data_IF_508587071271
#
_entry.id   IF_508587071271
#
_cell.length_a   1.000
_cell.length_b   1.000
_cell.length_c   1.000
_cell.angle_alpha   90.00
_cell.angle_beta   90.00
_cell.angle_gamma   90.00
#
_symmetry.space_group_name_H-M   'P 1'
#
loop_
_entity.id
_entity.type
_entity.pdbx_description
1 polymer ?
#
# COMPACT_ATOMS: atom_id res chain seq x y z
N UNK A 1 -35.66 -31.39 67.97
CA UNK A 1 -34.37 -30.27 67.91
C UNK A 1 -33.87 -30.66 66.46
N UNK A 2 -34.20 -30.06 65.74
CA UNK A 2 -34.00 -29.14 64.37
C UNK A 2 -32.54 -28.29 64.33
N UNK A 3 -31.57 -28.93 63.90
CA UNK A 3 -30.23 -27.74 63.68
C UNK A 3 -30.04 -27.22 62.40
N UNK A 4 -30.74 -25.92 62.23
CA UNK A 4 -30.47 -25.13 60.85
C UNK A 4 -28.74 -24.71 60.92
N UNK A 5 -28.26 -24.92 59.53
CA UNK A 5 -26.54 -25.10 59.28
C UNK A 5 -26.77 -23.20 58.43
N UNK A 6 -25.93 -22.39 58.66
CA UNK A 6 -26.25 -20.92 58.55
C UNK A 6 -24.92 -21.13 57.04
N UNK A 7 -25.72 -20.88 55.41
CA UNK A 7 -25.03 -20.41 54.12
C UNK A 7 -24.58 -19.35 54.24
N UNK A 8 -23.01 -19.52 53.70
CA UNK A 8 -22.22 -18.73 53.87
C UNK A 8 -22.32 -18.59 52.19
N UNK A 9 -22.75 -17.07 52.25
CA UNK A 9 -22.30 -16.63 50.61
C UNK A 9 -21.63 -15.54 50.51
N UNK A 10 -20.20 -16.96 49.59
CA UNK A 10 -19.14 -15.67 49.40
C UNK A 10 -19.41 -14.86 48.10
N UNK A 11 -19.33 -13.32 48.27
CA UNK A 11 -19.36 -12.20 46.81
C UNK A 11 -18.48 -12.53 46.29
N UNK A 12 -19.02 -12.92 44.83
CA UNK A 12 -17.89 -13.41 43.42
C UNK A 12 -17.99 -12.11 43.20
N UNK A 13 -16.53 -11.60 43.57
CA UNK A 13 -15.63 -10.60 43.04
C UNK A 13 -15.27 -10.35 41.40
N UNK A 14 -15.93 -9.82 41.08
CA UNK A 14 -16.02 -9.75 39.49
C UNK A 14 -15.03 -8.48 39.14
N UNK A 15 -13.48 -9.40 38.76
CA UNK A 15 -12.03 -8.42 38.07
C UNK A 15 -12.47 -7.98 36.92
N UNK A 16 -12.96 -6.66 36.76
CA UNK A 16 -13.23 -5.84 35.62
C UNK A 16 -11.69 -5.81 34.87
N UNK A 17 -11.28 -6.35 34.16
CA UNK A 17 -10.04 -6.23 33.29
C UNK A 17 -10.04 -5.36 32.40
N UNK A 18 -9.86 -4.04 32.50
CA UNK A 18 -9.60 -2.79 31.68
C UNK A 18 -8.36 -3.09 30.33
N UNK A 19 -8.91 -4.01 29.19
CA UNK A 19 -8.43 -3.93 28.21
C UNK A 19 -7.83 -2.17 27.86
N UNK A 20 -6.63 -1.55 28.14
CA UNK A 20 -6.37 -0.76 27.63
C UNK A 20 -5.35 -1.03 26.30
N UNK A 21 -6.27 -1.06 25.11
CA UNK A 21 -6.12 -0.66 23.72
C UNK A 21 -4.91 0.86 23.48
N UNK A 22 -3.38 0.16 23.37
CA UNK A 22 -2.71 1.10 23.26
C UNK A 22 -2.99 1.98 22.03
N UNK A 23 -3.12 3.02 21.60
CA UNK A 23 -4.14 3.39 20.45
C UNK A 23 -2.34 3.82 19.85
N UNK A 24 -1.84 3.01 18.57
CA UNK A 24 -0.60 3.46 18.04
C UNK A 24 -0.47 4.49 17.38
N UNK A 25 0.76 5.21 17.70
CA UNK A 25 0.85 6.73 17.76
C UNK A 25 0.55 6.57 16.02
N UNK A 26 -0.08 7.97 15.44
CA UNK A 26 -0.22 8.22 14.01
C UNK A 26 0.48 8.59 13.61
N UNK A 27 0.65 8.39 12.57
CA UNK A 27 2.45 8.81 11.85
C UNK A 27 1.66 10.26 10.53
N UNK A 28 2.78 11.16 11.20
CA UNK A 28 2.12 12.45 10.35
C UNK A 28 2.28 12.22 9.23
N UNK A 29 2.17 13.19 8.30
CA UNK A 29 1.77 13.25 6.72
C UNK A 29 3.02 14.24 6.88
N UNK A 30 4.62 13.60 5.95
CA UNK A 30 5.32 14.47 6.00
C UNK A 30 5.41 15.81 4.54
N UNK A 31 5.93 16.78 5.09
CA UNK A 31 6.07 17.99 3.60
C UNK A 31 6.34 16.91 2.36
N UNK A 32 7.51 16.56 2.85
CA UNK A 32 8.53 16.10 1.62
C UNK A 32 8.02 14.28 1.00
N UNK A 33 8.81 13.90 0.43
CA UNK A 33 9.14 12.70 0.20
C UNK A 33 9.73 11.77 1.37
N UNK A 34 9.07 10.64 2.07
CA UNK A 34 9.64 9.78 2.56
C UNK A 34 11.57 9.56 1.64
N UNK A 35 12.26 9.28 2.32
CA UNK A 35 14.26 8.80 1.85
C UNK A 35 14.37 7.41 2.30
N UNK A 36 13.95 7.22 2.90
CA UNK A 36 14.49 5.80 3.93
C UNK A 36 13.52 5.38 4.46
N UNK A 37 13.29 3.73 5.12
CA UNK A 37 12.93 3.00 5.74
C UNK A 37 11.21 2.83 5.07
N UNK A 38 11.19 2.59 4.03
CA UNK A 38 10.26 2.49 3.24
C UNK A 38 9.13 1.51 3.62
N UNK A 39 9.63 0.45 4.59
CA UNK A 39 9.01 -0.84 5.29
C UNK A 39 8.16 -0.06 6.37
N UNK A 40 7.89 0.88 6.90
CA UNK A 40 7.18 1.43 8.29
C UNK A 40 5.53 1.71 7.71
N UNK A 41 5.03 2.18 9.08
CA UNK A 41 4.30 2.84 8.94
C UNK A 41 4.11 3.87 8.63
N UNK A 42 2.88 4.20 7.31
CA UNK A 42 2.45 4.94 6.42
C UNK A 42 1.52 6.24 7.58
N UNK A 43 1.48 7.53 7.27
CA UNK A 43 0.69 8.02 7.51
C UNK A 43 -1.01 7.33 7.07
N UNK A 44 -2.29 8.07 7.72
CA UNK A 44 -3.21 8.23 7.27
C UNK A 44 -4.12 8.64 6.51
N UNK A 45 -3.23 9.69 6.39
CA UNK A 45 -3.33 10.54 4.87
C UNK A 45 -2.38 10.98 3.72
N UNK A 46 -3.56 11.28 2.61
CA UNK A 46 -2.19 11.70 1.35
C UNK A 46 -3.06 13.68 0.92
N UNK A 47 -2.55 14.27 1.59
CA UNK A 47 -2.88 15.83 1.26
C UNK A 47 -2.89 15.72 -0.42
N UNK A 48 -4.05 16.13 -0.95
CA UNK A 48 -4.52 16.06 -2.58
C UNK A 48 -5.19 14.92 -3.11
N UNK A 49 -4.84 13.33 -2.54
CA UNK A 49 -5.25 12.15 -2.96
C UNK A 49 -6.40 11.84 -2.17
N UNK A 50 -7.20 10.99 -2.77
CA UNK A 50 -8.68 10.17 -1.91
C UNK A 50 -7.75 8.61 -1.30
N UNK A 51 -7.77 8.64 -0.48
CA UNK A 51 -6.99 7.18 0.21
C UNK A 51 -8.56 6.25 0.54
N UNK A 52 -8.48 5.05 0.01
CA UNK A 52 -9.60 4.16 -0.14
C UNK A 52 -9.07 2.90 0.39
N UNK A 53 -9.83 2.09 0.71
CA UNK A 53 -9.69 1.00 1.71
C UNK A 53 -9.86 -0.51 0.47
N UNK A 54 -9.57 -1.61 0.46
CA UNK A 54 -9.66 -2.80 0.60
C UNK A 54 -10.81 -2.96 -0.95
N UNK A 55 -11.99 -2.75 -0.28
CA UNK A 55 -13.80 -2.91 -0.22
C UNK A 55 -13.29 -1.59 -1.69
N UNK A 56 -13.44 -0.24 -1.11
CA UNK A 56 -13.21 0.67 -2.45
C UNK A 56 -12.03 0.29 -3.72
N UNK A 57 -11.13 -0.29 -3.33
CA UNK A 57 -10.15 -0.17 -4.68
C UNK A 57 -10.89 -1.60 -5.23
N UNK A 58 -11.38 -2.59 -4.82
CA UNK A 58 -11.99 -3.92 -5.71
C UNK A 58 -13.52 -3.20 -5.97
N UNK A 59 -13.91 -2.50 -5.76
CA UNK A 59 -15.08 -1.11 -6.84
C UNK A 59 -14.72 -0.79 -7.92
N UNK A 60 -13.79 0.10 -7.91
CA UNK A 60 -12.79 0.66 -8.55
C UNK A 60 -12.12 -0.14 -9.65
N UNK A 61 -11.88 -1.44 -9.49
CA UNK A 61 -11.38 -2.18 -9.77
C UNK A 61 -12.20 -3.26 -10.53
N UNK A 62 -13.56 -3.16 -9.77
CA UNK A 62 -14.54 -3.86 -10.78
C UNK A 62 -14.95 -3.21 -12.42
N UNK A 63 -15.06 -2.27 -11.65
CA UNK A 63 -15.66 -1.09 -12.73
C UNK A 63 -14.99 -0.63 -13.97
N UNK A 64 -13.65 -0.91 -13.53
CA UNK A 64 -12.91 0.12 -14.66
C UNK A 64 -12.50 1.73 -14.48
N UNK A 65 -13.17 1.85 -13.39
CA UNK A 65 -12.76 3.50 -13.13
C UNK A 65 -11.79 4.17 -12.60
N UNK A 66 -10.48 3.36 -12.65
CA UNK A 66 -9.56 3.97 -11.97
C UNK A 66 -8.08 3.01 -13.08
N UNK A 67 -7.27 3.48 -13.13
CA UNK A 67 -5.81 3.19 -13.42
C UNK A 67 -5.22 2.42 -12.38
N UNK A 68 -4.62 1.33 -11.98
CA UNK A 68 -4.27 0.58 -11.23
C UNK A 68 -2.50 0.89 -11.26
N UNK A 69 -1.71 1.45 -10.30
CA UNK A 69 -0.39 1.37 -10.71
C UNK A 69 0.37 0.72 -9.14
N UNK A 70 1.33 -0.29 -9.81
CA UNK A 70 2.12 -1.06 -8.62
C UNK A 70 2.97 0.05 -9.12
N UNK A 71 3.72 0.28 -7.74
CA UNK A 71 5.07 0.92 -7.60
C UNK A 71 6.10 0.25 -6.94
N UNK A 72 5.81 -0.82 -6.89
CA UNK A 72 6.75 -1.60 -5.62
C UNK A 72 8.23 -2.31 -6.67
N UNK A 73 9.15 -1.99 -5.38
CA UNK A 73 10.81 -2.15 -6.25
C UNK A 73 11.06 -3.45 -6.84
N UNK A 74 11.62 -3.93 -7.98
CA UNK A 74 12.05 -4.67 -8.64
C UNK A 74 13.61 -4.51 -7.81
N UNK A 75 13.73 -5.45 -7.81
CA UNK A 75 14.79 -5.86 -6.78
C UNK A 75 16.24 -6.34 -7.69
N UNK A 76 17.69 -5.48 -7.55
CA UNK A 76 18.26 -5.62 -8.35
C UNK A 76 19.10 -6.99 -8.86
N UNK A 77 19.74 -7.11 -9.96
CA UNK A 77 20.13 -8.54 -10.05
C UNK A 77 21.85 -8.25 -9.03
N UNK A 78 22.05 -9.38 -8.66
CA UNK A 78 22.86 -9.45 -7.34
C UNK A 78 24.53 -9.40 -8.36
N UNK A 79 24.94 -8.29 -7.38
CA UNK A 79 26.53 -8.35 -8.53
C UNK A 79 27.29 -9.35 -8.35
N UNK A 80 27.39 -10.39 -7.24
CA UNK A 80 28.43 -11.59 -7.55
C UNK A 80 28.11 -12.67 -7.47
N UNK A 81 27.24 -13.09 -8.48
CA UNK A 81 26.50 -14.40 -9.59
C UNK A 81 27.71 -14.86 -9.62
N UNK A 82 28.06 -16.46 -9.75
CA UNK A 82 28.31 -16.87 -10.33
C UNK A 82 28.74 -16.85 -12.29
N UNK A 83 29.74 -16.88 -12.87
CA UNK A 83 29.97 -17.36 -14.35
C UNK A 83 28.54 -17.83 -15.20
N UNK A 84 28.02 -18.00 -16.01
CA UNK A 84 27.48 -18.19 -16.63
C UNK A 84 25.99 -18.66 -15.86
N UNK A 85 25.49 -17.91 -14.67
CA UNK A 85 24.51 -17.85 -13.86
C UNK A 85 23.23 -17.20 -14.78
N UNK A 86 22.13 -18.14 -14.99
CA UNK A 86 21.20 -16.65 -15.83
C UNK A 86 20.42 -16.62 -14.39
N UNK A 87 20.21 -15.10 -14.54
CA UNK A 87 19.23 -14.39 -13.48
C UNK A 87 18.09 -14.56 -14.40
N UNK A 88 17.41 -14.50 -13.08
CA UNK A 88 15.65 -14.60 -13.79
C UNK A 88 15.28 -13.12 -12.49
N UNK A 89 14.64 -12.00 -12.86
CA UNK A 89 13.91 -11.77 -12.15
C UNK A 89 13.00 -12.24 -11.20
N UNK A 90 12.32 -11.94 -9.80
CA UNK A 90 11.75 -12.31 -9.13
C UNK A 90 9.94 -12.50 -9.81
N UNK A 91 9.65 -12.85 -9.55
CA UNK A 91 8.17 -12.74 -9.77
C UNK A 91 7.19 -12.05 -9.35
N UNK A 92 6.70 -10.33 -9.90
CA UNK A 92 5.49 -9.69 -9.17
C UNK A 92 3.99 -10.48 -9.43
N UNK A 93 3.50 -10.29 -8.14
CA UNK A 93 2.08 -10.88 -8.42
C UNK A 93 1.17 -9.42 -8.14
N UNK A 94 0.60 -9.07 -9.08
CA UNK A 94 0.34 -7.95 -9.37
C UNK A 94 -1.52 -7.42 -8.82
N UNK A 95 -1.94 -6.88 -8.85
CA UNK A 95 -3.79 -6.44 -8.81
C UNK A 95 -3.96 -6.76 -10.59
N UNK A 96 -5.04 -7.93 -11.32
CA UNK A 96 -4.98 -7.63 -12.28
C UNK A 96 -5.52 -6.60 -13.28
N UNK A 97 -4.80 -6.51 -14.26
CA UNK A 97 -5.07 -5.23 -15.14
C UNK A 97 -4.29 -4.24 -14.53
N UNK A 98 -3.61 -4.38 -13.87
CA UNK A 98 -2.22 -2.69 -13.35
C UNK A 98 -1.37 -2.63 -13.73
N UNK A 99 -0.92 -1.55 -14.05
CA UNK A 99 0.56 -1.51 -14.43
C UNK A 99 1.87 -1.39 -13.34
N UNK A 100 2.88 -2.29 -13.90
CA UNK A 100 3.71 -2.19 -12.63
C UNK A 100 4.76 -1.44 -13.10
N UNK A 101 5.16 0.24 -12.64
CA UNK A 101 6.30 1.03 -12.67
C UNK A 101 7.20 0.46 -11.57
N UNK A 102 8.28 -0.04 -11.58
CA UNK A 102 9.27 -0.41 -10.54
C UNK A 102 10.05 0.83 -10.21
N UNK A 103 10.39 0.79 -8.40
CA UNK A 103 11.65 1.75 -8.26
C UNK A 103 10.84 3.02 -8.46
N UNK A 104 9.79 3.22 -8.82
CA UNK A 104 9.20 4.81 -9.01
C UNK A 104 8.78 5.61 -7.74
N UNK A 105 8.88 4.39 -6.69
CA UNK A 105 8.27 5.28 -5.58
C UNK A 105 9.32 5.44 -4.14
N UNK A 106 10.52 5.54 -4.80
CA UNK A 106 11.33 6.12 -3.84
C UNK A 106 11.43 7.65 -3.76
N UNK A 107 11.31 8.17 -2.56
CA UNK A 107 11.54 9.68 -2.66
C UNK A 107 12.75 10.96 -3.56
N UNK A 108 13.61 9.85 -3.29
CA UNK A 108 14.29 10.71 -4.27
C UNK A 108 14.40 10.03 -5.64
N UNK A 109 14.40 10.17 -6.66
CA UNK A 109 14.62 9.94 -8.35
C UNK A 109 15.54 10.36 -9.27
N UNK A 110 16.16 9.53 -9.54
CA UNK A 110 17.29 9.65 -10.98
C UNK A 110 16.65 10.27 -12.00
N UNK A 111 16.83 11.63 -12.92
CA UNK A 111 16.41 11.91 -13.87
C UNK A 111 15.59 10.75 -14.90
N UNK A 112 16.68 9.48 -15.21
CA UNK A 112 16.11 8.62 -15.94
C UNK A 112 14.42 7.80 -15.71
N UNK A 113 14.57 7.53 -14.08
CA UNK A 113 13.60 6.99 -13.13
C UNK A 113 12.38 7.70 -13.40
N UNK A 114 12.93 9.04 -13.15
CA UNK A 114 11.51 10.26 -13.15
C UNK A 114 10.70 10.30 -14.26
N UNK A 115 11.74 10.42 -15.76
CA UNK A 115 11.11 10.45 -16.90
C UNK A 115 10.49 8.88 -17.29
N UNK A 116 10.71 8.07 -16.69
CA UNK A 116 10.22 6.57 -16.72
C UNK A 116 8.67 6.65 -16.07
N UNK A 117 9.08 7.25 -14.95
CA UNK A 117 7.34 7.02 -14.23
C UNK A 117 6.65 8.24 -14.93
N UNK A 118 6.52 9.10 -15.35
CA UNK A 118 6.16 10.34 -16.47
C UNK A 118 5.43 9.60 -17.57
N UNK A 119 6.25 8.63 -18.20
CA UNK A 119 5.78 7.91 -19.07
C UNK A 119 5.08 7.30 -18.82
N UNK A 120 5.10 6.08 -18.12
CA UNK A 120 4.28 5.16 -17.45
C UNK A 120 2.99 5.77 -16.90
N UNK A 121 2.91 6.75 -16.28
CA UNK A 121 1.43 7.64 -16.22
C UNK A 121 0.70 8.44 -17.26
N UNK A 122 1.15 8.96 -18.12
CA UNK A 122 1.12 9.50 -19.34
C UNK A 122 0.28 8.61 -20.44
N UNK A 123 1.29 6.97 -20.81
CA UNK A 123 0.64 5.68 -21.21
C UNK A 123 -0.72 5.38 -20.64
N UNK A 124 -0.96 4.84 -19.24
CA UNK A 124 -2.14 4.47 -18.82
C UNK A 124 -3.42 5.42 -18.67
N UNK A 125 -3.12 6.84 -18.87
CA UNK A 125 -4.22 7.76 -18.61
C UNK A 125 -4.09 8.33 -20.31
N UNK A 126 -3.17 7.98 -21.28
CA UNK A 126 -3.25 8.68 -22.56
C UNK A 126 -3.46 10.14 -22.14
N UNK A 127 -2.75 10.74 -21.59
CA UNK A 127 -2.24 11.78 -21.63
C UNK A 127 -3.51 12.64 -20.58
N UNK A 128 -4.87 12.08 -20.16
CA UNK A 128 -5.61 12.46 -19.40
C UNK A 128 -5.16 12.45 -18.46
N UNK A 129 -5.01 14.17 -17.47
CA UNK A 129 -5.14 14.55 -16.33
C UNK A 129 -5.92 14.10 -15.37
N UNK A 130 -7.09 13.60 -15.97
CA UNK A 130 -8.77 13.94 -15.17
C UNK A 130 -8.58 12.32 -14.94
N UNK A 131 -8.04 11.28 -15.56
CA UNK A 131 -8.13 9.93 -15.33
C UNK A 131 -7.97 9.59 -13.93
N UNK A 132 -8.75 8.99 -13.56
CA UNK A 132 -7.94 8.16 -11.97
C UNK A 132 -7.51 7.17 -11.85
N UNK A 133 -6.26 7.58 -10.98
CA UNK A 133 -4.98 7.06 -11.11
C UNK A 133 -4.59 6.14 -9.73
N UNK A 134 -4.73 4.66 -9.61
CA UNK A 134 -4.63 4.43 -7.92
C UNK A 134 -3.28 3.97 -7.72
N UNK A 135 -2.70 4.50 -6.83
CA UNK A 135 -0.94 3.82 -6.45
C UNK A 135 -1.19 3.12 -4.99
N UNK A 136 -0.27 1.84 -5.29
CA UNK A 136 -0.04 0.87 -4.72
C UNK A 136 1.10 -0.32 -4.55
N UNK A 137 1.27 -0.36 -3.64
CA UNK A 137 2.56 -1.67 -3.55
C UNK A 137 2.26 -2.77 -2.20
N UNK A 138 3.20 -2.80 -1.74
CA UNK A 138 2.53 -3.65 -0.30
C UNK A 138 1.87 -2.58 0.69
N UNK A 139 1.26 -3.47 1.72
CA UNK A 139 0.93 -2.76 3.07
C UNK A 139 2.48 -2.43 4.08
N UNK A 140 2.49 -1.07 4.86
CA UNK A 140 3.35 -0.50 5.01
C UNK A 140 4.68 -0.09 4.28
N UNK A 141 4.11 0.27 2.99
CA UNK A 141 4.78 0.76 2.20
C UNK A 141 4.69 2.40 1.69
N UNK A 142 5.79 2.93 2.64
CA UNK A 142 6.07 3.88 1.55
C UNK A 142 6.13 5.05 -0.12
N UNK A 143 6.61 3.70 -0.31
CA UNK A 143 6.70 3.97 -1.97
C UNK A 143 5.42 4.00 -2.61
N UNK A 144 4.14 3.69 -2.71
CA UNK A 144 3.07 4.15 -3.06
C UNK A 144 2.49 5.54 -2.68
N UNK A 145 2.91 5.80 -1.07
CA UNK A 145 2.87 7.34 -0.69
C UNK A 145 3.17 7.94 -1.65
N UNK A 146 4.57 8.53 -1.90
CA UNK A 146 5.77 8.72 -2.39
C UNK A 146 5.05 9.03 -4.11
N UNK A 147 5.00 8.09 -4.40
CA UNK A 147 4.41 8.21 -5.73
C UNK A 147 3.13 8.33 -6.23
N UNK A 148 2.03 8.36 -5.34
CA UNK A 148 0.82 9.61 -5.37
C UNK A 148 0.83 10.36 -5.18
N UNK A 149 2.21 11.24 -4.08
CA UNK A 149 2.11 12.48 -3.64
C UNK A 149 3.11 12.98 -4.98
N UNK A 150 3.97 12.31 -5.75
CA UNK A 150 4.52 12.77 -6.84
C UNK A 150 3.26 12.67 -8.30
N UNK A 151 2.47 12.17 -8.02
CA UNK A 151 1.42 12.39 -9.13
C UNK A 151 0.62 13.24 -9.17
N UNK A 152 0.69 13.74 -8.04
CA UNK A 152 -0.67 14.96 -7.71
C UNK A 152 0.89 16.08 -7.79
N UNK A 153 1.75 16.49 -7.42
CA UNK A 153 2.70 17.46 -8.37
C UNK A 153 3.10 17.12 -9.71
N UNK A 154 2.69 16.38 -10.36
CA UNK A 154 2.77 16.45 -11.87
C UNK A 154 1.37 16.81 -12.73
N UNK A 155 0.52 17.32 -11.72
CA UNK A 155 -0.80 17.82 -12.08
C UNK A 155 -1.71 17.04 -12.60
N UNK A 156 -1.68 15.88 -11.68
CA UNK A 156 -2.91 14.43 -12.18
C UNK A 156 -4.09 14.78 -10.94
N UNK A 157 -5.36 14.58 -11.15
CA UNK A 157 -6.03 15.48 -10.28
C UNK A 157 -7.11 14.68 -9.10
N UNK A 158 -7.16 13.35 -10.04
CA UNK A 158 -7.56 11.96 -9.35
C UNK A 158 -6.78 11.22 -9.19
N UNK A 159 -6.14 11.37 -7.87
CA UNK A 159 -5.20 10.35 -7.31
C UNK A 159 -5.90 10.11 -5.87
N UNK A 160 -5.64 8.64 -5.94
CA UNK A 160 -6.04 7.73 -5.36
C UNK A 160 -4.80 7.02 -4.50
N UNK A 161 -4.90 7.07 -3.61
CA UNK A 161 -4.01 5.52 -2.72
C UNK A 161 -4.40 4.94 -1.77
N UNK A 162 -4.04 3.32 -2.06
CA UNK A 162 -4.69 2.08 -1.85
C UNK A 162 -3.15 1.65 -0.37
N UNK A 163 -3.45 2.16 0.65
CA UNK A 163 -2.27 1.53 1.35
C UNK A 163 -1.80 0.33 1.98
N UNK A 164 -3.48 -0.49 1.80
CA UNK A 164 -3.22 -1.87 2.20
C UNK A 164 -2.20 -2.82 1.07
N UNK A 165 -2.68 -2.49 -0.17
CA UNK A 165 -1.83 -3.14 -1.14
C UNK A 165 -2.20 -4.38 -1.71
N UNK A 166 -0.72 -5.08 -2.12
CA UNK A 166 -1.53 -6.41 -2.59
C UNK A 166 -1.33 -7.24 -1.44
N UNK A 167 -1.39 -6.88 -0.25
CA UNK A 167 -1.09 -7.61 0.94
C UNK A 167 -3.20 -7.53 1.67
N UNK A 168 -3.32 -6.36 1.51
CA UNK A 168 -5.07 -6.12 1.81
C UNK A 168 -6.24 -7.16 0.99
N UNK A 169 -5.64 -6.87 -0.57
CA UNK A 169 -6.09 -7.59 -1.97
C UNK A 169 -6.36 -9.10 -1.38
N UNK A 170 -5.27 -10.06 -0.89
CA UNK A 170 -4.99 -10.90 -0.75
C UNK A 170 -5.87 -11.50 0.68
N UNK A 171 -5.59 -10.93 1.74
CA UNK A 171 -6.40 -11.08 2.53
C UNK A 171 -8.00 -11.44 2.51
N UNK A 172 -8.36 -10.40 1.13
CA UNK A 172 -10.12 -10.51 0.83
C UNK A 172 -10.05 -11.66 -0.52
N UNK A 173 -9.07 -12.40 -0.80
CA UNK A 173 -9.42 -13.40 -1.36
C UNK A 173 -9.11 -12.87 -2.92
N UNK A 174 -9.20 -11.65 -3.30
CA UNK A 174 -8.90 -10.82 -4.57
C UNK A 174 -7.99 -11.78 -5.49
N UNK A 175 -8.16 -11.60 -6.94
CA UNK A 175 -7.47 -12.52 -7.32
C UNK A 175 -6.16 -11.51 -7.91
N UNK A 176 -4.83 -12.16 -8.10
CA UNK A 176 -3.86 -11.74 -8.14
C UNK A 176 -3.21 -12.51 -9.29
N UNK A 177 -2.39 -11.49 -10.60
CA UNK A 177 -2.26 -12.00 -11.99
C UNK A 177 -0.45 -11.64 -11.58
N UNK A 178 0.43 -12.84 -12.62
CA UNK A 178 1.91 -12.40 -12.76
C UNK A 178 2.29 -10.91 -13.69
N UNK A 179 2.88 -10.06 -13.41
CA UNK A 179 3.48 -9.10 -14.20
C UNK A 179 4.65 -8.74 -14.21
N UNK A 180 4.80 -8.40 -15.71
CA UNK A 180 6.25 -7.96 -15.91
C UNK A 180 6.40 -5.78 -15.80
N UNK A 181 7.29 -5.63 -15.57
CA UNK A 181 7.50 -4.27 -15.92
C UNK A 181 7.12 -3.79 -17.01
N UNK A 182 6.56 -2.28 -17.13
CA UNK A 182 6.49 -1.81 -18.02
C UNK A 182 8.03 -1.07 -18.90
#
# INVERSE_FOLDING_TARGET
>A
MSSARPHWLLPAAYCLILFTAAAAAAVDEPHGYRLDDFRAHTPATLEGATVVTTAEAERLWRAGSAAFVDVLPKPPKPANLPAGTIWRDPERQDIPGSTWLPNTGFGALQPALEAYFQAGLTAVTQGDRNRALLFYCLERCWMSWNAAKRALALGYRRVLWYPEGTDGWARQGLPLERRAPR
#
